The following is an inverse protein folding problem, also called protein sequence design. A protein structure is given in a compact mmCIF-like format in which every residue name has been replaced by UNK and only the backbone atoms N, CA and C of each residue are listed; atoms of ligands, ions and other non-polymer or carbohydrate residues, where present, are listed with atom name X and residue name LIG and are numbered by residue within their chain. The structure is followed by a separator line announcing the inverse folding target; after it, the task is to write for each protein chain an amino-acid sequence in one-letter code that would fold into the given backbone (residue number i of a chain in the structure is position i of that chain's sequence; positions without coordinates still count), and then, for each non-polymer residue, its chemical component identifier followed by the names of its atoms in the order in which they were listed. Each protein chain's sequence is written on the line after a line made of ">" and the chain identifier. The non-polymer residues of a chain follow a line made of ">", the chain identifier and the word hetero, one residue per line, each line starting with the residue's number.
data_IF_893486192287
#
_entry.id   IF_893486192287
#
_cell.length_a   1.000
_cell.length_b   1.000
_cell.length_c   1.000
_cell.angle_alpha   90.00
_cell.angle_beta   90.00
_cell.angle_gamma   90.00
#
_symmetry.space_group_name_H-M   'P 1'
#
loop_
_entity.id
_entity.type
_entity.pdbx_description
1 polymer ?
#
# COMPACT_ATOMS: atom_id res chain seq x y z
N UNK A 1 13.13 -6.11 -16.72
CA UNK A 1 12.01 -5.26 -16.50
C UNK A 1 11.95 -4.18 -14.97
N UNK A 2 10.96 -3.38 -15.06
CA UNK A 2 10.67 -2.55 -13.88
C UNK A 2 9.14 -2.65 -13.80
N UNK A 3 8.53 -3.62 -12.44
CA UNK A 3 7.46 -4.42 -12.41
C UNK A 3 7.15 -2.78 -11.10
N UNK A 4 6.04 -2.81 -11.25
CA UNK A 4 4.79 -2.25 -9.60
C UNK A 4 3.91 -3.09 -9.34
N UNK A 5 4.17 -3.72 -8.14
CA UNK A 5 2.74 -4.39 -7.42
C UNK A 5 2.39 -3.47 -7.17
N UNK A 6 1.01 -3.42 -6.72
CA UNK A 6 0.27 -2.77 -6.12
C UNK A 6 -1.02 -3.45 -5.64
N UNK A 7 -0.62 -3.30 -3.72
CA UNK A 7 -1.47 -4.08 -2.83
C UNK A 7 -1.48 -3.74 -1.55
N UNK A 8 -2.85 -4.12 -1.11
CA UNK A 8 -3.87 -3.87 0.21
C UNK A 8 -2.67 -4.52 1.14
N UNK A 9 -2.67 -5.57 0.76
CA UNK A 9 -2.01 -6.12 1.77
C UNK A 9 -0.50 -7.20 1.55
N UNK A 10 0.57 -7.46 2.33
CA UNK A 10 1.09 -8.45 1.93
C UNK A 10 1.88 -8.97 2.81
N UNK A 11 1.96 -10.43 3.25
CA UNK A 11 2.61 -11.00 3.96
C UNK A 11 4.09 -10.50 4.78
N UNK A 12 4.25 -10.46 6.04
CA UNK A 12 5.18 -9.99 6.74
C UNK A 12 5.15 -8.38 6.89
N UNK A 13 3.94 -7.48 6.09
CA UNK A 13 3.60 -6.02 6.43
C UNK A 13 2.73 -5.79 7.18
N UNK A 14 1.42 -5.88 6.09
CA UNK A 14 0.36 -6.01 6.56
C UNK A 14 -0.59 -6.65 5.77
N UNK A 15 -0.80 -7.53 6.93
CA UNK A 15 -2.11 -8.91 6.84
C UNK A 15 -2.93 -9.15 7.13
N UNK A 16 -4.10 -9.63 5.94
CA UNK A 16 -5.86 -9.69 6.36
C UNK A 16 -5.93 -11.44 5.88
N UNK A 17 -5.85 -11.74 4.10
CA UNK A 17 -6.20 -11.94 4.15
C UNK A 17 -5.10 -13.14 3.01
N UNK A 18 -5.72 -14.07 2.09
CA UNK A 18 -5.04 -14.53 1.24
C UNK A 18 -4.02 -13.99 0.20
N UNK A 19 -4.62 -12.82 -0.56
CA UNK A 19 -3.92 -11.63 -1.01
C UNK A 19 -2.34 -11.68 -0.92
N UNK A 20 -2.44 -11.38 0.75
CA UNK A 20 -0.87 -10.98 1.07
C UNK A 20 0.29 -12.18 0.48
N UNK A 21 0.24 -13.23 0.64
CA UNK A 21 1.02 -14.21 0.01
C UNK A 21 1.24 -14.13 -1.38
N UNK A 22 0.27 -13.90 -2.14
CA UNK A 22 -0.15 -13.96 -3.62
C UNK A 22 0.89 -12.47 -3.92
N UNK A 23 0.68 -11.51 -3.35
CA UNK A 23 1.57 -10.00 -3.40
C UNK A 23 3.07 -10.36 -3.28
N UNK A 24 2.93 -10.94 -1.80
CA UNK A 24 4.59 -11.25 -1.44
C UNK A 24 5.35 -12.68 -2.44
N UNK A 25 5.19 -13.45 -2.71
CA UNK A 25 5.41 -14.36 -3.63
C UNK A 25 5.40 -14.06 -4.88
N UNK A 26 4.57 -13.12 -5.67
CA UNK A 26 4.51 -12.15 -6.82
C UNK A 26 6.18 -11.55 -6.72
N UNK A 27 6.07 -10.94 -6.01
CA UNK A 27 7.02 -9.71 -5.98
C UNK A 27 8.64 -10.48 -5.39
N UNK A 28 8.72 -11.71 -4.84
CA UNK A 28 9.63 -12.61 -4.66
C UNK A 28 10.30 -12.88 -6.23
N UNK A 29 9.17 -13.54 -6.56
CA UNK A 29 9.66 -14.25 -7.70
C UNK A 29 10.02 -13.48 -8.65
N UNK A 30 9.67 -12.64 -9.28
CA UNK A 30 10.08 -11.48 -9.96
C UNK A 30 11.17 -10.61 -9.72
N UNK A 31 11.86 -10.68 -8.08
CA UNK A 31 13.02 -10.40 -8.36
C UNK A 31 14.07 -11.18 -8.28
N UNK A 32 13.71 -12.77 -7.98
CA UNK A 32 14.67 -13.92 -8.48
C UNK A 32 14.94 -14.07 -9.67
N UNK A 33 14.16 -13.98 -10.62
CA UNK A 33 14.14 -13.37 -11.81
C UNK A 33 14.62 -12.11 -12.82
N UNK A 34 15.15 -11.55 -11.59
CA UNK A 34 16.48 -10.62 -11.91
C UNK A 34 15.40 -9.25 -12.79
N UNK A 35 13.89 -9.05 -12.17
CA UNK A 35 12.89 -7.78 -12.82
C UNK A 35 13.59 -6.81 -11.44
N UNK A 36 13.25 -5.85 -11.95
CA UNK A 36 13.76 -4.44 -10.46
C UNK A 36 11.77 -4.40 -10.26
N UNK A 37 11.84 -4.84 -8.63
CA UNK A 37 10.11 -5.40 -8.37
C UNK A 37 10.08 -4.45 -7.29
N UNK A 38 8.82 -3.29 -7.42
CA UNK A 38 8.36 -2.56 -6.80
C UNK A 38 7.32 -2.78 -6.32
N UNK A 39 6.88 -3.47 -4.39
CA UNK A 39 5.52 -3.28 -3.84
C UNK A 39 5.18 -2.11 -3.55
N UNK A 40 4.01 -1.66 -3.81
CA UNK A 40 3.21 -0.19 -3.50
C UNK A 40 2.18 -0.72 -2.09
N UNK A 41 1.91 -0.48 -0.90
CA UNK A 41 1.83 -0.87 0.07
C UNK A 41 1.06 0.10 1.31
N UNK A 42 -0.25 0.16 1.66
CA UNK A 42 -0.40 1.57 2.36
C UNK A 42 -0.02 1.01 4.05
N UNK A 43 0.14 2.23 4.77
CA UNK A 43 0.49 2.13 6.14
C UNK A 43 -0.74 1.93 7.50
N UNK A 44 -0.87 0.83 7.35
CA UNK A 44 -1.92 1.00 8.52
C UNK A 44 -1.19 1.11 10.21
N UNK A 45 -2.35 0.90 11.26
CA UNK A 45 -1.72 0.61 12.66
C UNK A 45 -1.14 -0.65 12.62
N UNK A 46 -1.68 -1.73 11.68
CA UNK A 46 -0.92 -3.50 12.46
C UNK A 46 0.23 -2.94 11.45
N UNK A 47 0.50 -2.48 10.70
CA UNK A 47 1.71 -2.71 9.63
C UNK A 47 3.10 -2.95 10.95
N UNK A 48 3.87 -3.85 10.10
CA UNK A 48 4.54 -4.67 10.48
C UNK A 48 6.26 -4.11 9.60
N UNK A 49 6.91 -3.65 10.27
CA UNK A 49 8.68 -3.18 9.11
C UNK A 49 9.36 -4.45 9.35
N UNK A 50 9.53 -4.88 10.39
CA UNK A 50 10.59 -5.99 10.50
C UNK A 50 11.03 -6.38 9.66
N UNK A 51 10.49 -6.94 8.59
CA UNK A 51 10.97 -7.63 7.13
C UNK A 51 11.36 -6.52 6.42
N UNK A 52 11.80 -4.58 6.72
CA UNK A 52 11.90 -3.67 5.91
C UNK A 52 13.31 -3.35 6.62
N UNK A 53 14.21 -2.45 5.86
CA UNK A 53 15.56 -1.76 6.46
C UNK A 53 16.01 -0.78 4.85
N UNK A 54 16.60 0.14 5.00
CA UNK A 54 17.21 1.45 4.33
C UNK A 54 15.70 2.28 3.75
N UNK A 55 15.30 3.28 5.09
CA UNK A 55 14.08 3.84 4.95
C UNK A 55 14.11 4.93 4.39
N UNK A 56 13.91 5.40 3.39
CA UNK A 56 14.08 6.80 3.30
C UNK A 56 12.90 7.39 2.85
N UNK A 57 12.60 8.70 3.49
CA UNK A 57 11.16 9.19 3.13
C UNK A 57 11.51 10.04 1.67
N UNK A 58 10.16 10.49 1.13
CA UNK A 58 9.93 10.96 -0.31
C UNK A 58 9.88 12.71 0.27
N UNK A 59 10.41 13.99 0.21
CA UNK A 59 10.40 15.15 0.72
C UNK A 59 9.19 15.65 0.56
N UNK A 60 8.63 15.62 -0.80
CA UNK A 60 8.04 16.28 -1.61
C UNK A 60 6.34 15.04 -1.69
N UNK A 61 5.58 15.77 -0.89
CA UNK A 61 4.46 15.13 -0.89
C UNK A 61 3.57 15.14 -2.05
N UNK A 62 2.73 14.19 -2.52
CA UNK A 62 1.57 14.23 -3.77
C UNK A 62 0.29 14.74 -3.22
N UNK A 63 -0.25 15.26 -4.05
CA UNK A 63 -1.36 15.80 -3.77
C UNK A 63 -2.44 15.23 -5.02
N UNK A 64 -3.41 14.46 -4.26
CA UNK A 64 -4.49 13.66 -5.25
C UNK A 64 -5.72 14.44 -4.84
N UNK A 65 -6.81 14.23 -5.97
CA UNK A 65 -7.48 14.68 -6.13
C UNK A 65 -8.94 13.39 -6.02
N UNK A 66 -9.74 13.78 -4.26
CA UNK A 66 -10.71 12.66 -4.36
C UNK A 66 -12.20 13.06 -3.72
N UNK A 67 -13.17 12.74 -4.05
CA UNK A 67 -13.98 13.45 -4.07
C UNK A 67 -14.79 15.06 -4.23
N UNK A 68 -13.66 15.44 -5.11
CA UNK A 68 -13.46 17.46 -4.79
C UNK A 68 -12.52 17.55 -3.63
N UNK A 69 -12.03 17.04 -2.91
CA UNK A 69 -11.01 16.96 -2.08
C UNK A 69 -9.86 16.65 -1.99
N UNK A 70 -8.56 18.08 -1.93
CA UNK A 70 -7.52 17.75 -1.98
C UNK A 70 -6.98 16.89 -0.77
N UNK A 71 -6.06 15.64 -1.61
CA UNK A 71 -5.70 14.89 -0.48
C UNK A 71 -4.27 14.42 -0.28
N UNK A 72 -3.39 14.95 0.88
CA UNK A 72 -2.16 14.80 0.74
C UNK A 72 -1.24 13.50 1.13
N UNK A 73 -0.57 13.23 0.13
CA UNK A 73 -0.31 11.75 0.37
C UNK A 73 1.16 11.68 -0.10
N UNK A 74 1.76 11.34 1.41
CA UNK A 74 3.83 10.91 1.39
C UNK A 74 4.03 9.37 1.37
N UNK A 75 5.52 9.38 0.85
CA UNK A 75 5.62 8.08 0.78
C UNK A 75 7.21 7.84 1.75
N UNK A 76 7.29 6.67 1.95
CA UNK A 76 8.76 5.93 2.50
C UNK A 76 8.81 5.03 1.50
N UNK A 77 10.35 5.13 0.95
CA UNK A 77 10.89 3.76 0.03
C UNK A 77 11.60 2.87 0.87
N UNK A 78 11.38 1.56 0.70
CA UNK A 78 12.41 0.89 1.85
C UNK A 78 12.63 -0.62 0.89
N UNK A 79 13.68 -1.25 1.49
CA UNK A 79 14.11 -2.57 1.06
C UNK A 79 13.40 -3.91 2.01
N UNK A 80 13.37 -4.51 1.22
CA UNK A 80 12.31 -5.85 1.56
C UNK A 80 13.86 -6.61 1.95
N UNK A 81 13.70 -7.92 2.92
CA UNK A 81 14.90 -8.89 3.15
C UNK A 81 14.63 -9.95 2.02
N UNK A 82 13.30 -9.92 1.40
CA UNK A 82 13.54 -11.12 0.20
C UNK A 82 13.75 -10.44 -1.00
N UNK A 83 14.59 -9.43 -1.61
CA UNK A 83 15.00 -8.50 -2.59
C UNK A 83 14.22 -7.75 -3.08
N UNK A 84 13.00 -7.50 -2.77
CA UNK A 84 12.34 -6.67 -3.79
C UNK A 84 12.56 -5.33 -3.25
N UNK A 85 11.94 -3.60 -3.53
CA UNK A 85 12.09 -2.32 -3.25
C UNK A 85 10.23 -2.25 -2.67
N UNK A 86 10.14 -1.22 -2.01
CA UNK A 86 8.75 -1.35 -1.12
C UNK A 86 8.53 0.05 -0.77
N UNK A 87 7.66 0.50 -1.58
CA UNK A 87 7.09 1.79 -1.37
C UNK A 87 6.17 2.24 -0.44
N UNK A 88 6.38 2.59 0.68
CA UNK A 88 4.99 2.57 1.25
C UNK A 88 4.30 3.86 1.65
N UNK A 89 2.68 3.98 1.05
CA UNK A 89 2.02 4.82 0.81
C UNK A 89 1.39 5.41 2.43
N UNK A 90 1.67 6.43 2.90
CA UNK A 90 1.52 7.04 3.78
C UNK A 90 -0.05 7.95 3.91
N UNK A 91 -1.11 8.39 4.57
CA UNK A 91 -1.94 9.09 4.39
C UNK A 91 -2.77 8.59 5.79
N UNK A 92 -3.51 9.43 6.56
CA UNK A 92 -3.92 9.63 7.89
C UNK A 92 -5.05 8.33 8.14
N UNK A 93 -5.67 8.57 6.49
CA UNK A 93 -7.13 7.20 6.57
C UNK A 93 -6.80 5.88 6.57
N UNK A 94 -5.21 5.31 6.20
CA UNK A 94 -4.95 4.74 6.39
C UNK A 94 -4.42 4.18 7.46
N UNK A 95 -3.63 5.19 8.27
CA UNK A 95 -2.84 5.17 9.78
C UNK A 95 -3.75 4.72 10.67
N UNK A 96 -5.74 5.36 10.75
CA UNK A 96 -6.15 5.09 11.58
C UNK A 96 -6.79 3.53 11.84
N UNK A 97 -6.55 2.87 10.72
CA UNK A 97 -7.39 1.67 10.51
C UNK A 97 -6.09 0.45 11.06
N UNK A 98 -7.62 -0.18 12.36
CA UNK A 98 -6.76 -1.18 12.87
C UNK A 98 -6.08 -2.85 12.16
N UNK A 99 -6.70 -2.87 11.44
CA UNK A 99 -6.90 -3.94 10.27
C UNK A 99 -7.10 -3.84 8.60
N UNK A 100 -7.06 -4.13 7.59
CA UNK A 100 -6.54 -3.51 6.46
C UNK A 100 -7.79 -3.80 6.17
N UNK A 101 -8.89 -4.62 6.02
CA UNK A 101 -10.20 -4.40 4.99
C UNK A 101 -11.58 -4.39 5.89
N UNK A 102 -11.45 -4.98 7.80
CA UNK A 102 -12.28 -4.97 8.21
C UNK A 102 -11.80 -4.18 9.87
N UNK A 103 -13.06 -3.65 10.29
CA UNK A 103 -13.27 -3.44 11.61
C UNK A 103 -13.12 -4.35 12.70
N UNK A 104 -11.87 -3.91 13.83
CA UNK A 104 -11.66 -4.65 15.13
C UNK A 104 -12.35 -4.41 15.90
N UNK A 105 -12.44 -5.04 16.90
CA UNK A 105 -13.09 -5.39 18.55
C UNK A 105 -12.78 -3.92 19.18
N UNK A 106 -11.88 -3.44 19.18
CA UNK A 106 -11.48 -2.24 19.46
C UNK A 106 -12.29 -1.04 19.14
N UNK A 107 -11.84 -1.39 17.55
CA UNK A 107 -12.65 0.35 16.77
C UNK A 107 -14.32 0.01 16.95
N UNK A 108 -15.28 -1.47 17.33
CA UNK A 108 -16.39 -1.56 17.82
C UNK A 108 -16.80 -0.86 19.12
N UNK A 109 -15.88 -1.14 19.88
CA UNK A 109 -16.40 -0.28 21.56
C UNK A 109 -16.01 0.77 21.64
N UNK A 110 -14.89 1.33 20.25
CA UNK A 110 -14.68 3.02 20.52
C UNK A 110 -16.33 3.82 19.38
N UNK A 111 -16.45 3.45 18.47
CA UNK A 111 -17.55 3.49 17.83
C UNK A 111 -18.45 2.66 17.60
N UNK A 112 -20.08 2.02 17.87
CA UNK A 112 -20.71 1.31 18.21
C UNK A 112 -21.25 1.01 16.36
N UNK A 113 -20.70 1.81 15.56
CA UNK A 113 -21.19 1.87 14.14
C UNK A 113 -20.04 0.95 13.16
N UNK A 114 -18.88 0.45 13.93
CA UNK A 114 -17.99 0.14 13.06
C UNK A 114 -18.22 -1.60 13.83
N UNK A 115 -18.61 -2.21 13.23
CA UNK A 115 -18.88 -3.48 13.89
C UNK A 115 -18.15 -4.13 12.99
N UNK A 116 -17.56 -5.42 13.80
CA UNK A 116 -16.44 -6.17 14.04
C UNK A 116 -16.44 -7.13 13.25
N UNK A 117 -15.65 -7.32 12.01
CA UNK A 117 -15.45 -8.09 10.73
C UNK A 117 -16.41 -7.22 9.44
N UNK A 118 -17.17 -5.88 9.92
CA UNK A 118 -17.45 -5.97 8.81
C UNK A 118 -16.49 -4.42 7.86
N UNK A 119 -16.64 -4.12 6.51
CA UNK A 119 -15.63 -3.92 6.07
C UNK A 119 -15.75 -2.07 6.52
N UNK A 120 -14.53 -1.59 5.93
CA UNK A 120 -14.49 -0.46 6.67
C UNK A 120 -15.71 0.90 5.67
N UNK A 121 -16.35 1.64 6.33
CA UNK A 121 -17.35 2.54 5.44
C UNK A 121 -16.69 3.51 5.06
N UNK A 122 -15.54 3.54 4.60
CA UNK A 122 -14.58 4.49 3.68
C UNK A 122 -13.49 3.68 2.60
N UNK A 123 -14.16 1.73 2.76
CA UNK A 123 -13.26 1.37 1.63
C UNK A 123 -13.00 1.34 0.61
N UNK A 124 -14.08 1.85 -0.21
CA UNK A 124 -13.96 2.26 -2.18
C UNK A 124 -13.07 3.75 -1.77
N UNK A 125 -13.47 4.16 -0.81
CA UNK A 125 -12.74 5.39 -0.65
C UNK A 125 -10.94 5.20 -0.46
N UNK A 126 -10.44 4.21 0.51
CA UNK A 126 -9.21 3.59 0.75
C UNK A 126 -8.54 3.53 -0.68
N UNK A 127 -9.47 2.23 -1.53
CA UNK A 127 -8.91 1.95 -2.79
C UNK A 127 -8.55 2.75 -3.94
N UNK A 128 -9.65 4.24 -3.97
CA UNK A 128 -8.72 5.01 -4.74
C UNK A 128 -7.72 5.75 -4.31
N UNK A 129 -7.91 5.94 -3.10
CA UNK A 129 -6.66 6.73 -2.48
C UNK A 129 -5.56 6.23 -2.95
N UNK A 130 -5.27 4.66 -3.01
CA UNK A 130 -4.31 4.27 -2.90
C UNK A 130 -3.85 3.83 -4.31
N UNK A 131 -4.93 4.24 -5.75
CA UNK A 131 -4.86 3.70 -6.89
C UNK A 131 -4.32 5.24 -7.22
N UNK A 132 -4.77 6.48 -6.62
CA UNK A 132 -4.32 7.96 -6.91
C UNK A 132 -3.06 7.90 -6.41
N UNK A 133 -2.53 7.34 -5.77
CA UNK A 133 -1.13 7.42 -4.96
C UNK A 133 -0.12 6.71 -5.60
N UNK A 134 -0.64 6.09 -5.91
CA UNK A 134 0.53 5.42 -7.09
C UNK A 134 0.99 5.76 -8.36
N UNK A 135 -0.16 6.40 -9.08
CA UNK A 135 0.18 7.26 -10.03
C UNK A 135 0.33 8.75 -9.66
N UNK A 136 -0.01 9.08 -8.78
CA UNK A 136 1.23 10.78 -8.20
C UNK A 136 2.51 10.08 -7.97
N UNK A 137 2.44 8.91 -7.38
CA UNK A 137 4.07 8.84 -7.06
C UNK A 137 4.33 9.28 -8.19
N UNK A 138 4.35 8.30 -9.46
CA UNK A 138 4.84 8.16 -11.20
C UNK A 138 5.26 9.30 -11.55
N UNK A 139 4.83 10.85 -11.21
CA UNK A 139 4.91 12.05 -11.56
C UNK A 139 6.33 12.45 -10.28
N UNK A 140 6.38 12.09 -9.42
CA UNK A 140 7.62 12.40 -8.34
C UNK A 140 9.32 11.64 -8.40
N UNK A 141 8.93 10.66 -9.38
CA UNK A 141 10.37 10.13 -9.95
C UNK A 141 10.86 10.07 -11.24
N UNK A 142 12.44 10.40 -11.78
CA UNK A 142 12.63 9.98 -13.12
C UNK A 142 11.76 9.21 -14.00
N UNK A 143 11.25 9.54 -15.36
CA UNK A 143 11.00 9.24 -15.94
C UNK A 143 11.43 7.60 -16.76
N UNK A 144 12.72 7.71 -16.39
CA UNK A 144 13.59 6.12 -16.35
C UNK A 144 12.87 5.29 -15.24
N UNK A 145 12.13 5.54 -14.15
CA UNK A 145 12.28 4.81 -13.28
C UNK A 145 10.65 4.58 -13.49
N UNK A 146 9.82 4.97 -13.98
CA UNK A 146 8.42 4.45 -14.30
C UNK A 146 8.50 2.91 -14.96
N UNK A 147 7.39 1.81 -13.96
CA UNK A 147 7.65 0.48 -14.33
C UNK A 147 7.15 0.29 -16.31
N UNK A 148 7.03 -0.50 -16.69
CA UNK A 148 7.05 -1.09 -17.86
C UNK A 148 5.34 -2.04 -17.40
N UNK A 149 5.37 -2.59 -16.36
CA UNK A 149 4.25 -3.14 -16.02
C UNK A 149 3.86 -2.75 -14.53
N UNK A 150 2.62 -2.12 -14.85
CA UNK A 150 2.17 -2.54 -13.18
C UNK A 150 0.73 -3.07 -13.17
N UNK A 151 1.29 -4.28 -12.04
CA UNK A 151 0.56 -4.99 -11.29
C UNK A 151 -0.50 -5.12 -10.04
N UNK A 152 -1.59 -4.32 -10.61
CA UNK A 152 -2.14 -4.83 -9.31
C UNK A 152 -3.19 -5.69 -9.21
N UNK A 153 -3.05 -5.78 -8.00
CA UNK A 153 -3.45 -7.24 -7.18
C UNK A 153 -5.06 -7.21 -6.48
N UNK A 154 -6.23 -7.71 -7.03
CA UNK A 154 -7.66 -7.88 -6.76
C UNK A 154 -8.17 -6.06 -7.29
N UNK A 155 -9.29 -6.24 -7.10
CA UNK A 155 -10.19 -5.32 -7.77
C UNK A 155 -9.96 -3.80 -6.91
N UNK A 156 -9.49 -3.68 -5.47
CA UNK A 156 -9.19 -2.79 -4.71
C UNK A 156 -7.66 -1.53 -5.18
N UNK A 157 -7.13 -2.76 -5.98
CA UNK A 157 -5.67 -1.48 -7.04
C UNK A 157 -6.14 -1.31 -7.90
N UNK A 158 -7.42 -1.66 -9.00
CA UNK A 158 -7.03 -1.85 -10.23
C UNK A 158 -7.60 -0.34 -10.92
#
# INVERSE_FOLDING_TARGET
>A
MKIWVVSMECAGIAEAGGVKNVAFSLCKEFSELKHKTTLFIPVYKCTCLDSLFEFNDIETPAEVELCGRKEKVTFTTAKSTSNFDVVLVKHRLFAEKEAVYTYTENEEKQNPAHKKGSGHADGLFLDVLLQKAVSAYGSLIPRSEIPEILHCQDASTA
#
